data_IF_114027701879
#
_entry.id   IF_114027701879
#
_cell.length_a   1.000
_cell.length_b   1.000
_cell.length_c   1.000
_cell.angle_alpha   90.00
_cell.angle_beta   90.00
_cell.angle_gamma   90.00
#
_symmetry.space_group_name_H-M   'P 1'
#
loop_
_entity.id
_entity.type
_entity.pdbx_description
1 polymer ?
#
# COMPACT_ATOMS: atom_id res chain seq x y z
N UNK A 1 42.56 4.13 -46.80
CA UNK A 1 43.00 2.70 -45.61
C UNK A 1 41.73 1.65 -46.13
N UNK A 2 41.52 0.96 -46.41
CA UNK A 2 41.81 -0.78 -46.44
C UNK A 2 41.82 -1.07 -45.00
N UNK A 3 41.08 -2.09 -44.52
CA UNK A 3 40.56 -3.78 -45.17
C UNK A 3 39.08 -4.34 -44.62
N UNK A 4 38.35 -4.55 -45.14
CA UNK A 4 37.98 -6.05 -45.53
C UNK A 4 37.77 -6.96 -44.53
N UNK A 5 36.96 -7.49 -43.72
CA UNK A 5 36.00 -8.93 -45.03
C UNK A 5 35.35 -9.22 -43.92
N UNK A 6 34.08 -9.65 -44.50
CA UNK A 6 33.85 -11.38 -45.08
C UNK A 6 32.73 -11.95 -44.39
N UNK A 7 32.26 -13.52 -44.97
CA UNK A 7 30.91 -14.28 -44.82
C UNK A 7 31.16 -15.49 -44.44
N UNK A 8 30.24 -16.07 -43.82
CA UNK A 8 30.13 -17.54 -44.38
C UNK A 8 30.34 -18.31 -42.79
N UNK A 9 29.23 -19.09 -42.43
CA UNK A 9 28.70 -19.79 -42.88
C UNK A 9 27.83 -21.08 -42.14
N UNK A 10 26.44 -21.66 -42.27
CA UNK A 10 25.63 -22.70 -41.81
C UNK A 10 27.33 -24.55 -41.79
N UNK A 11 26.77 -25.09 -40.88
CA UNK A 11 25.71 -25.48 -41.27
C UNK A 11 25.74 -27.77 -40.28
N UNK A 12 25.25 -27.84 -39.84
CA UNK A 12 24.40 -29.82 -39.25
C UNK A 12 24.48 -30.02 -37.96
N UNK A 13 23.46 -30.75 -37.78
CA UNK A 13 22.94 -31.76 -37.14
C UNK A 13 24.43 -33.18 -36.88
N UNK A 14 24.08 -34.14 -36.08
CA UNK A 14 23.28 -35.14 -35.38
C UNK A 14 23.05 -35.42 -33.87
N UNK A 15 21.87 -35.96 -33.99
CA UNK A 15 20.98 -37.20 -34.12
C UNK A 15 21.36 -37.74 -33.10
N UNK A 16 20.35 -38.65 -32.10
CA UNK A 16 20.20 -39.64 -31.20
C UNK A 16 20.97 -40.75 -30.55
N UNK A 17 20.64 -40.74 -29.33
CA UNK A 17 20.49 -42.17 -28.93
C UNK A 17 19.92 -41.92 -27.60
N UNK A 18 18.60 -43.30 -27.50
CA UNK A 18 17.66 -43.47 -26.61
C UNK A 18 18.56 -44.21 -25.28
N UNK A 19 17.84 -43.78 -24.06
CA UNK A 19 18.15 -45.22 -23.39
C UNK A 19 17.29 -45.56 -22.37
N UNK A 20 16.12 -46.49 -22.41
CA UNK A 20 15.48 -46.99 -21.84
C UNK A 20 15.83 -48.10 -20.55
N UNK A 21 15.47 -48.03 -19.16
CA UNK A 21 15.19 -49.29 -18.72
C UNK A 21 14.22 -48.62 -17.83
N UNK A 22 13.18 -49.28 -17.39
CA UNK A 22 11.90 -50.31 -16.61
C UNK A 22 11.94 -49.84 -15.04
N UNK A 23 10.94 -50.23 -14.30
CA UNK A 23 9.92 -50.35 -13.81
C UNK A 23 10.61 -51.60 -12.60
N UNK A 24 10.72 -51.37 -11.27
CA UNK A 24 10.28 -52.57 -10.75
C UNK A 24 9.67 -51.86 -9.16
N UNK A 25 8.61 -52.45 -8.72
CA UNK A 25 7.90 -52.09 -7.46
C UNK A 25 8.17 -53.11 -6.25
N UNK A 26 8.44 -52.85 -5.22
CA UNK A 26 8.31 -53.83 -3.94
C UNK A 26 7.75 -53.16 -2.86
N UNK A 27 6.85 -53.51 -2.16
CA UNK A 27 6.10 -53.18 -0.86
C UNK A 27 7.23 -54.67 0.04
N UNK A 28 7.32 -53.94 1.24
CA UNK A 28 6.79 -54.85 2.45
C UNK A 28 7.35 -54.89 3.78
N UNK A 29 6.93 -54.90 4.69
CA UNK A 29 6.69 -53.96 6.44
C UNK A 29 7.15 -55.08 7.23
N UNK A 30 7.45 -54.25 8.59
CA UNK A 30 7.39 -54.50 9.89
C UNK A 30 8.71 -55.38 10.60
N UNK A 31 9.40 -54.67 11.72
CA UNK A 31 9.96 -54.93 12.63
C UNK A 31 10.60 -54.41 13.22
N UNK A 32 9.46 -54.34 14.51
CA UNK A 32 9.82 -53.96 16.10
C UNK A 32 10.65 -55.05 16.80
N UNK A 33 12.26 -54.76 16.97
CA UNK A 33 12.85 -55.25 18.06
C UNK A 33 13.15 -54.40 19.10
N UNK A 34 12.52 -54.52 20.41
CA UNK A 34 12.74 -54.33 21.84
C UNK A 34 14.27 -54.58 22.43
N UNK A 35 15.24 -53.81 22.59
CA UNK A 35 16.24 -54.71 23.94
C UNK A 35 16.24 -53.14 24.75
N UNK A 36 15.98 -53.67 25.63
CA UNK A 36 16.58 -53.19 26.94
C UNK A 36 18.08 -53.27 27.27
N UNK A 37 19.24 -52.76 27.96
CA UNK A 37 18.79 -52.09 29.28
C UNK A 37 20.78 -52.11 29.13
N UNK A 38 21.25 -50.90 30.40
CA UNK A 38 22.51 -50.40 30.96
C UNK A 38 23.08 -49.40 30.07
N UNK A 39 23.04 -48.07 30.67
CA UNK A 39 23.54 -47.77 32.35
C UNK A 39 24.72 -47.14 32.38
N UNK A 40 24.69 -45.48 32.10
CA UNK A 40 25.64 -45.32 32.60
C UNK A 40 25.40 -43.63 32.85
N UNK A 41 25.55 -43.53 33.98
CA UNK A 41 25.51 -41.25 34.77
C UNK A 41 26.09 -40.63 33.81
N UNK A 42 25.48 -39.59 33.22
CA UNK A 42 25.65 -39.06 32.73
C UNK A 42 24.68 -37.60 33.41
N UNK A 43 25.66 -36.41 34.53
CA UNK A 43 26.31 -35.52 35.04
C UNK A 43 24.90 -34.64 34.46
N UNK A 44 23.61 -34.36 35.17
CA UNK A 44 22.42 -33.19 34.90
C UNK A 44 23.41 -31.76 34.77
N UNK A 45 23.09 -31.48 33.15
CA UNK A 45 23.15 -30.46 32.63
C UNK A 45 21.59 -29.71 33.57
N UNK A 46 21.96 -28.52 34.38
CA UNK A 46 20.61 -27.82 34.13
C UNK A 46 20.15 -27.03 32.58
N UNK A 47 19.17 -27.26 32.26
CA UNK A 47 18.35 -26.94 31.64
C UNK A 47 18.47 -25.03 31.11
N UNK A 48 19.17 -25.30 30.52
CA UNK A 48 18.95 -23.62 29.64
C UNK A 48 18.25 -23.29 28.86
N UNK A 49 18.27 -21.99 29.17
CA UNK A 49 16.97 -21.37 27.93
C UNK A 49 15.36 -22.10 27.91
N UNK A 50 14.61 -20.98 28.55
CA UNK A 50 13.38 -20.65 28.29
C UNK A 50 13.85 -19.71 26.86
N UNK A 51 12.85 -19.68 25.96
CA UNK A 51 12.72 -19.16 24.33
C UNK A 51 12.58 -17.68 25.13
N UNK A 52 13.64 -17.02 24.96
CA UNK A 52 13.53 -15.60 24.69
C UNK A 52 11.93 -14.96 23.91
N UNK A 53 11.30 -14.47 24.77
CA UNK A 53 10.32 -14.27 23.98
C UNK A 53 10.98 -13.18 23.43
N UNK A 54 10.75 -13.41 21.58
CA UNK A 54 11.17 -12.39 20.42
C UNK A 54 11.05 -10.94 20.74
N UNK A 55 11.87 -10.21 20.91
CA UNK A 55 11.97 -8.93 21.44
C UNK A 55 10.81 -8.29 20.31
N UNK A 56 9.65 -7.40 20.62
CA UNK A 56 9.12 -6.97 19.03
C UNK A 56 9.91 -6.06 18.64
N UNK A 57 9.28 -6.25 17.12
CA UNK A 57 10.32 -5.21 16.19
C UNK A 57 10.11 -3.47 16.92
N UNK A 58 10.91 -2.54 16.97
CA UNK A 58 10.91 -1.42 17.25
C UNK A 58 11.90 -0.36 17.18
N UNK A 59 11.55 0.86 17.59
CA UNK A 59 12.45 2.22 17.27
C UNK A 59 13.46 1.90 18.09
N UNK A 60 14.86 2.06 17.60
CA UNK A 60 16.14 2.15 17.96
C UNK A 60 16.24 3.67 18.30
N UNK A 61 15.71 4.43 19.34
CA UNK A 61 15.77 5.40 19.61
C UNK A 61 15.91 5.67 21.02
N UNK A 62 16.95 6.11 21.32
CA UNK A 62 16.92 6.46 22.98
C UNK A 62 16.02 7.73 23.33
N UNK A 63 15.52 7.34 24.48
CA UNK A 63 14.68 8.23 25.31
C UNK A 63 12.99 8.21 24.98
N UNK A 64 12.57 7.16 23.64
CA UNK A 64 11.60 6.92 23.55
C UNK A 64 10.87 5.55 24.51
N UNK A 65 10.10 5.58 25.55
CA UNK A 65 9.50 4.70 26.18
C UNK A 65 9.06 3.15 25.18
N UNK A 66 8.89 2.08 26.28
CA UNK A 66 8.45 0.85 25.40
C UNK A 66 6.82 1.31 25.59
N UNK A 67 5.47 0.81 24.70
CA UNK A 67 4.40 1.09 24.25
C UNK A 67 3.45 0.28 25.56
N UNK A 68 2.15 0.43 26.15
CA UNK A 68 1.70 -0.09 26.88
C UNK A 68 1.25 -1.51 26.27
N UNK A 69 0.93 -2.51 27.21
CA UNK A 69 1.22 -4.27 26.60
C UNK A 69 0.26 -4.05 26.11
N UNK A 70 -1.51 -3.39 26.42
CA UNK A 70 -2.99 -3.03 26.06
C UNK A 70 -2.77 -2.77 24.37
N UNK A 71 -2.88 -3.51 23.56
CA UNK A 71 -3.11 -2.39 22.22
C UNK A 71 -3.88 -1.54 21.71
N UNK A 72 -5.33 -1.95 23.04
CA UNK A 72 -6.52 -0.72 22.77
C UNK A 72 -5.98 0.39 23.21
N UNK A 73 -5.17 0.61 24.60
CA UNK A 73 -4.91 2.05 25.30
C UNK A 73 -4.74 3.19 24.26
N UNK A 74 -5.33 3.80 24.10
CA UNK A 74 -5.17 5.15 23.49
C UNK A 74 -3.68 5.90 23.63
N UNK A 75 -3.53 6.36 22.51
CA UNK A 75 -1.63 6.96 22.62
C UNK A 75 -2.10 8.19 21.72
N UNK A 76 -3.10 8.93 21.50
CA UNK A 76 -3.56 10.16 20.95
C UNK A 76 -4.39 10.28 21.99
N UNK A 77 -4.60 12.13 22.24
CA UNK A 77 -5.51 12.44 22.90
C UNK A 77 -5.88 14.39 22.31
N UNK A 78 -5.49 14.55 21.02
CA UNK A 78 -5.71 15.68 20.65
C UNK A 78 -5.88 15.70 19.08
N UNK A 79 -7.01 15.99 18.48
CA UNK A 79 -7.19 15.53 16.79
C UNK A 79 -6.18 16.44 16.21
N UNK A 80 -5.32 15.84 15.09
CA UNK A 80 -4.00 16.61 14.49
C UNK A 80 -4.34 17.93 13.54
N UNK A 81 -5.76 18.15 13.11
CA UNK A 81 -6.40 19.65 12.54
C UNK A 81 -7.47 19.77 14.23
N UNK A 82 -7.90 21.30 14.04
CA UNK A 82 -8.92 21.52 14.46
C UNK A 82 -10.12 20.99 13.57
N UNK A 83 -11.36 20.42 14.72
CA UNK A 83 -12.20 19.22 14.07
C UNK A 83 -13.34 20.02 12.94
N UNK A 84 -13.26 21.76 12.85
CA UNK A 84 -14.10 22.83 11.75
C UNK A 84 -13.07 22.22 10.40
N UNK A 85 -12.01 22.43 10.94
CA UNK A 85 -10.89 22.73 9.32
C UNK A 85 -10.81 21.58 8.49
N UNK A 86 -11.29 20.15 8.68
CA UNK A 86 -11.34 19.24 7.30
C UNK A 86 -13.11 18.65 7.76
N UNK A 87 -13.33 18.20 6.28
CA UNK A 87 -14.62 18.05 5.97
C UNK A 87 -15.01 16.26 5.61
N UNK A 88 -14.18 15.68 5.31
CA UNK A 88 -14.29 14.28 5.79
C UNK A 88 -12.74 13.83 5.85
N UNK A 89 -12.64 12.23 6.11
CA UNK A 89 -11.62 11.45 6.01
C UNK A 89 -11.52 10.71 5.66
N UNK A 90 -11.19 10.59 4.62
CA UNK A 90 -10.68 9.03 3.36
C UNK A 90 -9.90 8.29 4.34
N UNK A 91 -11.08 6.97 4.43
CA UNK A 91 -10.19 5.64 5.36
C UNK A 91 -9.28 5.40 4.55
N UNK A 92 -8.17 4.03 4.99
CA UNK A 92 -7.48 3.04 4.72
C UNK A 92 -8.04 2.09 3.61
N UNK A 93 -6.85 2.62 2.52
CA UNK A 93 -7.12 1.79 1.10
C UNK A 93 -7.61 2.94 -0.27
N UNK A 94 -7.41 3.84 0.16
CA UNK A 94 -8.03 4.89 -0.84
C UNK A 94 -6.40 4.77 -2.23
N UNK A 95 -7.03 4.97 -3.00
CA UNK A 95 -6.69 4.75 -4.65
C UNK A 95 -6.49 5.74 -5.25
N UNK A 96 -5.38 6.54 -6.08
CA UNK A 96 -5.31 7.31 -6.70
C UNK A 96 -4.03 7.45 -8.05
N UNK A 97 -4.17 6.17 -8.53
CA UNK A 97 -2.96 6.00 -9.66
C UNK A 97 -2.49 7.19 -10.48
N UNK A 98 -1.26 7.32 -10.78
CA UNK A 98 -0.22 5.91 -11.04
C UNK A 98 0.06 5.96 -9.74
N UNK A 99 0.28 7.32 -8.95
CA UNK A 99 1.33 6.85 -7.34
C UNK A 99 0.35 6.18 -6.32
N UNK A 100 -1.03 6.13 -6.20
CA UNK A 100 -1.35 5.53 -5.43
C UNK A 100 -2.18 3.97 -6.12
N UNK A 101 -1.38 3.14 -6.84
CA UNK A 101 -2.12 2.32 -7.64
C UNK A 101 -2.57 1.29 -6.36
N UNK A 102 -1.93 0.97 -5.91
CA UNK A 102 -2.26 -0.02 -4.49
C UNK A 102 -2.92 0.75 -3.54
N UNK A 103 -3.29 -0.07 -2.33
CA UNK A 103 -4.66 0.73 -1.47
C UNK A 103 -3.70 1.37 -0.30
N UNK A 104 -3.90 2.80 -0.07
CA UNK A 104 -3.10 3.20 0.63
C UNK A 104 -2.94 2.81 2.34
N UNK A 105 -1.54 2.82 3.11
CA UNK A 105 -1.08 2.42 4.33
C UNK A 105 -1.57 4.16 5.07
N UNK A 106 -2.12 5.22 4.37
CA UNK A 106 -2.60 6.35 5.40
C UNK A 106 -4.30 6.95 5.54
N UNK A 107 -4.80 7.27 6.00
CA UNK A 107 -5.85 8.03 6.02
C UNK A 107 -5.74 9.86 5.37
N UNK A 108 -6.60 10.48 4.60
CA UNK A 108 -6.44 11.75 4.37
C UNK A 108 -7.68 12.47 5.69
N UNK A 109 -7.10 13.61 5.95
CA UNK A 109 -7.97 14.06 6.73
C UNK A 109 -8.07 15.35 5.23
N UNK A 110 -8.98 15.12 4.78
CA UNK A 110 -9.51 16.15 4.09
C UNK A 110 -10.22 17.78 4.04
N UNK A 111 -9.05 18.71 3.95
CA UNK A 111 -9.02 20.05 4.43
C UNK A 111 -9.93 20.80 3.66
N UNK A 112 -11.03 21.83 4.60
CA UNK A 112 -12.19 22.47 3.98
C UNK A 112 -11.57 23.52 2.91
N UNK A 113 -12.24 23.95 1.89
CA UNK A 113 -12.26 24.84 1.21
C UNK A 113 -12.08 26.21 1.98
N UNK A 114 -11.28 26.93 1.31
CA UNK A 114 -11.35 28.77 1.61
C UNK A 114 -12.76 28.86 1.25
N UNK A 115 -13.32 28.82 -0.16
CA UNK A 115 -14.47 29.19 0.16
C UNK A 115 -15.60 27.38 -0.23
N UNK A 116 -16.63 27.64 0.69
CA UNK A 116 -17.39 26.23 0.79
C UNK A 116 -17.88 25.77 -0.17
N UNK A 117 -18.61 26.97 -0.88
CA UNK A 117 -19.67 26.97 -1.80
C UNK A 117 -18.97 26.85 -3.36
N UNK A 118 -17.52 26.45 -2.93
CA UNK A 118 -16.67 25.96 -4.54
C UNK A 118 -15.65 25.00 -4.21
N UNK A 119 -16.38 23.82 -3.67
CA UNK A 119 -15.56 22.39 -3.66
C UNK A 119 -14.37 22.45 -4.43
N UNK A 120 -14.03 22.62 -5.77
CA UNK A 120 -12.89 22.40 -6.54
C UNK A 120 -11.72 23.35 -6.25
N UNK A 121 -12.37 24.55 -5.20
CA UNK A 121 -11.66 25.46 -4.78
C UNK A 121 -9.94 25.22 -4.23
N UNK A 122 -9.08 26.09 -3.62
CA UNK A 122 -8.31 25.67 -2.74
C UNK A 122 -8.46 25.19 -1.49
N UNK A 123 -7.87 24.08 -0.99
CA UNK A 123 -7.59 23.85 0.27
C UNK A 123 -7.39 25.31 1.13
N UNK A 124 -8.09 25.53 2.24
CA UNK A 124 -7.85 26.15 3.39
C UNK A 124 -6.24 25.99 4.01
N UNK A 125 -5.38 26.96 4.35
CA UNK A 125 -4.18 26.82 5.28
C UNK A 125 -4.20 27.25 6.78
N UNK A 126 -4.00 25.94 6.85
CA UNK A 126 -4.83 25.35 8.42
C UNK A 126 -3.60 24.75 9.41
N UNK A 127 -3.26 24.73 10.58
CA UNK A 127 -2.00 24.43 11.53
C UNK A 127 -2.51 23.04 12.07
N UNK A 128 -1.13 22.69 11.98
CA UNK A 128 -1.01 21.25 12.71
C UNK A 128 -0.41 21.05 13.72
N UNK A 129 -1.42 20.04 14.61
CA UNK A 129 -1.11 19.46 16.12
C UNK A 129 -0.47 18.38 15.85
N UNK A 130 0.25 18.12 17.71
CA UNK A 130 1.23 17.00 17.83
C UNK A 130 -0.10 15.84 18.21
N UNK A 131 -0.28 14.74 17.99
CA UNK A 131 -2.03 14.30 18.34
C UNK A 131 -1.95 13.19 19.60
N UNK A 132 -1.05 13.48 20.29
CA UNK A 132 -0.54 13.29 21.82
C UNK A 132 1.20 13.57 22.46
N UNK A 133 1.24 13.03 23.56
CA UNK A 133 2.71 13.23 23.50
C UNK A 133 3.47 12.11 22.89
N UNK A 134 4.34 13.03 22.22
CA UNK A 134 5.50 11.98 21.11
C UNK A 134 6.42 12.45 21.29
N UNK A 135 7.71 11.69 20.67
CA UNK A 135 8.59 12.05 19.85
C UNK A 135 8.81 12.10 18.70
N UNK A 136 9.01 12.78 18.12
CA UNK A 136 9.75 13.46 16.63
C UNK A 136 10.63 12.80 16.54
N UNK A 137 10.52 11.75 15.40
CA UNK A 137 11.84 10.77 14.95
C UNK A 137 12.54 10.98 13.96
N UNK A 138 11.81 11.64 13.00
CA UNK A 138 12.74 12.01 11.43
C UNK A 138 12.17 12.94 10.91
N UNK A 139 12.76 13.92 10.41
CA UNK A 139 11.85 14.78 9.68
C UNK A 139 12.46 14.64 7.83
N UNK A 140 11.52 14.87 7.42
CA UNK A 140 11.39 14.69 5.95
C UNK A 140 11.60 16.14 5.13
N UNK A 141 11.39 16.55 3.98
CA UNK A 141 11.38 17.55 3.03
C UNK A 141 11.03 16.78 1.10
N UNK A 142 10.81 17.29 0.89
CA UNK A 142 10.54 17.13 -0.59
C UNK A 142 9.87 18.14 -1.45
N UNK A 143 11.16 18.81 -2.18
CA UNK A 143 11.26 20.38 -3.02
C UNK A 143 10.58 20.04 -4.52
N UNK A 144 9.74 20.32 -4.92
CA UNK A 144 9.32 20.30 -5.75
C UNK A 144 9.80 21.55 -6.68
N UNK A 145 10.87 20.99 -7.60
CA UNK A 145 11.55 21.90 -8.32
C UNK A 145 10.98 22.96 -9.36
N UNK A 146 10.29 21.67 -10.43
CA UNK A 146 9.89 21.88 -11.49
C UNK A 146 8.21 22.90 -11.13
N UNK A 147 7.58 22.82 -10.11
CA UNK A 147 6.49 23.61 -9.95
C UNK A 147 7.08 25.44 -10.01
N UNK A 148 6.05 26.14 -10.14
CA UNK A 148 5.83 27.31 -10.37
C UNK A 148 4.71 28.02 -9.69
N UNK A 149 5.27 28.63 -8.38
CA UNK A 149 6.77 28.98 -7.89
C UNK A 149 7.24 27.50 -7.13
N UNK A 150 8.20 27.28 -6.87
CA UNK A 150 8.65 26.09 -6.14
C UNK A 150 8.24 26.12 -4.81
N UNK A 151 7.87 24.72 -4.42
CA UNK A 151 7.59 24.67 -3.04
C UNK A 151 8.04 23.57 -2.40
N UNK A 152 7.84 23.44 -1.38
CA UNK A 152 8.60 22.04 -0.33
C UNK A 152 7.22 21.74 0.34
N UNK A 153 7.37 20.29 0.54
CA UNK A 153 6.35 19.75 0.98
C UNK A 153 7.24 18.75 2.28
N UNK A 154 6.64 18.35 3.24
CA UNK A 154 7.55 18.21 4.91
C UNK A 154 6.57 16.59 5.30
N UNK A 155 7.65 16.08 6.05
CA UNK A 155 7.00 15.30 6.15
C UNK A 155 7.45 14.73 7.57
N UNK A 156 6.63 14.51 8.93
CA UNK A 156 7.15 14.86 9.97
C UNK A 156 6.56 13.17 10.38
N UNK A 157 7.61 12.27 10.90
CA UNK A 157 7.82 10.99 11.56
C UNK A 157 7.53 10.92 13.31
N UNK A 158 6.57 10.86 13.75
CA UNK A 158 6.43 10.14 14.86
C UNK A 158 6.26 9.17 15.87
N UNK A 159 6.65 8.91 17.20
CA UNK A 159 5.91 7.86 17.78
C UNK A 159 5.69 7.88 19.35
N UNK A 160 4.71 7.80 19.59
CA UNK A 160 4.21 7.89 21.29
C UNK A 160 5.25 7.16 22.09
N UNK A 161 5.83 5.60 21.51
CA UNK A 161 6.31 4.64 22.36
C UNK A 161 7.33 3.86 20.99
N UNK A 162 8.30 3.21 21.11
CA UNK A 162 8.49 2.28 20.66
C UNK A 162 8.23 1.30 19.49
N UNK A 163 7.54 0.68 19.79
CA UNK A 163 6.54 -0.52 18.79
C UNK A 163 5.58 0.34 18.11
N UNK A 164 5.40 1.83 18.17
CA UNK A 164 4.18 2.46 17.29
C UNK A 164 5.18 3.76 16.30
N UNK A 165 4.55 3.29 15.26
CA UNK A 165 4.71 4.51 14.69
C UNK A 165 4.22 5.25 13.33
N UNK A 166 3.97 6.92 13.15
CA UNK A 166 3.30 7.16 12.70
C UNK A 166 4.02 8.34 11.84
N UNK A 167 2.92 9.14 11.31
CA UNK A 167 3.85 10.29 10.02
C UNK A 167 2.39 11.40 9.88
N UNK A 168 2.95 12.33 9.36
CA UNK A 168 1.88 13.28 8.99
C UNK A 168 2.84 13.48 7.57
N UNK A 169 2.15 13.23 6.48
CA UNK A 169 2.39 14.01 5.14
C UNK A 169 2.07 14.88 4.82
N UNK A 170 2.34 15.86 3.50
CA UNK A 170 2.08 16.85 2.59
C UNK A 170 1.50 18.47 4.27
N UNK A 171 2.64 17.90 5.03
CA UNK A 171 2.43 19.46 5.57
C UNK A 171 3.54 20.77 5.09
N UNK A 172 2.85 21.82 4.77
CA UNK A 172 3.32 23.08 3.91
C UNK A 172 4.53 23.61 4.50
N UNK A 173 4.44 23.75 5.95
CA UNK A 173 5.31 24.62 6.50
C UNK A 173 5.66 23.50 8.30
N UNK A 174 7.11 23.57 8.43
CA UNK A 174 7.04 23.26 9.87
C UNK A 174 7.07 24.31 10.81
N UNK A 175 6.89 24.02 12.34
CA UNK A 175 6.63 25.26 13.31
C UNK A 175 8.73 25.80 13.44
N UNK A 176 8.66 26.69 13.68
CA UNK A 176 10.08 27.32 13.69
C UNK A 176 10.52 26.47 15.11
N UNK A 177 9.97 26.35 15.82
CA UNK A 177 10.23 25.91 17.31
C UNK A 177 10.87 24.20 17.07
N UNK A 178 10.12 23.40 15.62
CA UNK A 178 10.46 22.16 15.22
C UNK A 178 11.78 22.01 14.54
N UNK A 179 11.96 23.11 13.33
CA UNK A 179 13.45 23.53 12.57
C UNK A 179 14.58 23.74 13.24
N UNK A 180 14.32 24.80 14.75
CA UNK A 180 15.52 25.00 15.70
C UNK A 180 15.74 23.69 16.19
N UNK A 181 14.95 22.43 16.54
CA UNK A 181 15.23 21.44 17.94
C UNK A 181 16.17 20.41 16.34
N UNK A 182 15.36 20.49 14.71
CA UNK A 182 15.64 19.15 14.60
C UNK A 182 17.40 19.66 13.57
N UNK A 183 17.28 20.64 13.37
CA UNK A 183 18.53 21.24 12.74
C UNK A 183 18.46 21.32 11.40
N UNK A 184 19.84 21.56 10.25
CA UNK A 184 19.45 21.61 9.10
C UNK A 184 19.71 20.27 8.17
N UNK A 185 18.71 19.83 7.37
CA UNK A 185 18.61 18.59 6.73
C UNK A 185 20.20 17.95 6.16
N UNK A 186 20.07 17.09 6.45
CA UNK A 186 21.70 16.23 6.21
C UNK A 186 21.67 16.06 4.42
N UNK A 187 22.82 17.18 4.17
CA UNK A 187 23.09 17.04 2.28
C UNK A 187 23.26 15.40 1.98
N UNK A 188 23.59 15.13 2.77
CA UNK A 188 24.00 13.23 2.08
C UNK A 188 23.35 12.51 2.38
N UNK A 189 21.81 12.95 3.07
CA UNK A 189 20.97 12.35 3.07
C UNK A 189 19.75 12.70 1.77
N UNK A 190 20.33 13.62 0.67
CA UNK A 190 19.55 14.40 -0.15
C UNK A 190 19.76 13.33 -1.32
N UNK A 191 18.40 13.58 -2.37
CA UNK A 191 18.09 12.77 -3.56
C UNK A 191 17.56 13.67 -4.13
N UNK A 192 17.92 13.71 -5.49
CA UNK A 192 17.55 14.50 -6.69
C UNK A 192 16.95 13.63 -7.25
N UNK A 193 15.61 13.09 -7.98
CA UNK A 193 14.82 12.74 -8.80
C UNK A 193 14.08 13.29 -9.58
N UNK A 194 13.38 12.74 -10.78
CA UNK A 194 12.65 12.67 -11.92
C UNK A 194 11.52 12.00 -12.34
N UNK A 195 10.50 11.92 -11.98
CA UNK A 195 9.12 11.50 -12.82
C UNK A 195 8.17 12.30 -13.14
N UNK A 196 7.44 11.92 -14.30
CA UNK A 196 6.61 12.57 -14.86
C UNK A 196 6.60 13.78 -15.55
N UNK A 197 8.15 14.19 -16.30
CA UNK A 197 8.49 15.44 -16.51
C UNK A 197 8.51 16.18 -15.11
N UNK A 198 8.64 15.98 -13.57
CA UNK A 198 8.72 16.59 -12.56
C UNK A 198 10.21 16.27 -11.49
N UNK A 199 10.79 17.31 -11.35
CA UNK A 199 11.79 17.13 -10.71
C UNK A 199 11.73 17.91 -9.18
N UNK A 200 12.38 16.52 -8.41
CA UNK A 200 12.24 16.55 -6.69
C UNK A 200 13.08 16.89 -6.34
N UNK A 201 13.79 17.20 -5.50
CA UNK A 201 14.28 17.09 -4.39
C UNK A 201 14.02 16.54 -2.98
N UNK A 202 14.64 15.57 -2.54
CA UNK A 202 13.98 14.73 -0.94
C UNK A 202 15.50 14.90 -0.19
N UNK A 203 15.12 15.15 1.43
CA UNK A 203 16.36 15.21 1.92
C UNK A 203 15.32 14.21 3.35
N UNK A 204 16.18 14.03 4.17
CA UNK A 204 15.60 13.29 5.26
C UNK A 204 16.60 13.47 7.11
N UNK A 205 16.17 13.94 7.58
CA UNK A 205 16.82 14.29 8.96
C UNK A 205 16.46 13.12 9.43
N UNK A 206 17.23 11.64 9.92
CA UNK A 206 16.22 10.60 11.04
C UNK A 206 17.42 10.37 12.31
N UNK A 207 17.02 9.95 12.95
CA UNK A 207 17.11 9.81 14.58
C UNK A 207 16.81 10.76 15.49
N UNK A 208 16.20 11.82 14.95
CA UNK A 208 15.82 12.42 16.23
C UNK A 208 15.03 11.92 17.18
N UNK A 209 14.85 12.67 18.41
CA UNK A 209 14.45 12.28 19.78
C UNK A 209 13.85 13.39 20.29
N UNK A 210 13.20 14.40 19.47
CA UNK A 210 12.56 15.42 19.55
C UNK A 210 10.91 15.18 20.76
N UNK A 211 10.92 15.56 21.84
CA UNK A 211 10.19 15.61 22.43
C UNK A 211 9.26 16.73 22.40
N UNK A 212 7.77 16.56 22.28
CA UNK A 212 6.64 16.96 21.89
C UNK A 212 5.44 17.17 22.76
N UNK A 213 4.84 17.67 23.61
CA UNK A 213 3.68 18.02 24.03
C UNK A 213 2.22 17.82 23.06
N UNK A 214 1.40 16.73 23.81
CA UNK A 214 0.04 16.91 23.09
C UNK A 214 -0.47 17.71 22.64
N UNK A 215 -1.40 18.53 21.59
CA UNK A 215 -1.75 19.85 21.10
C UNK A 215 -0.61 20.68 20.90
N UNK A 216 0.90 20.70 20.50
CA UNK A 216 1.73 21.00 20.32
C UNK A 216 1.51 21.89 18.55
N UNK A 217 1.48 22.97 18.65
CA UNK A 217 1.49 23.15 16.75
C UNK A 217 3.06 23.15 16.54
N UNK A 218 2.95 22.07 15.36
CA UNK A 218 4.10 21.31 14.96
C UNK A 218 4.14 22.09 13.48
N UNK A 219 3.17 22.40 12.89
CA UNK A 219 3.43 22.80 11.47
C UNK A 219 1.99 23.38 10.88
N UNK A 220 1.86 23.74 9.28
CA UNK A 220 0.79 24.32 8.39
C UNK A 220 0.64 23.38 7.39
N UNK A 221 -0.76 22.75 6.86
CA UNK A 221 -0.86 22.20 5.80
C UNK A 221 -2.31 23.02 4.65
N UNK A 222 -2.19 22.35 3.65
CA UNK A 222 -3.31 23.28 2.58
C UNK A 222 -2.74 24.78 2.61
N UNK A 223 -3.58 24.75 1.61
CA UNK A 223 -3.24 26.80 1.47
C UNK A 223 -2.57 26.74 -0.47
N UNK A 224 -2.68 25.19 -1.05
CA UNK A 224 -1.84 25.10 -2.17
C UNK A 224 -2.91 24.50 -2.88
N UNK A 225 -2.44 24.59 -4.25
CA UNK A 225 -3.25 23.89 -5.37
C UNK A 225 -2.66 22.22 -5.51
N UNK A 226 -3.19 21.38 -5.04
CA UNK A 226 -3.31 20.02 -4.87
C UNK A 226 -3.04 19.32 -3.79
N UNK A 227 -2.58 19.84 -2.45
CA UNK A 227 -3.10 20.07 -1.56
C UNK A 227 -3.99 19.53 -0.76
N UNK A 228 -4.89 19.17 -1.05
CA UNK A 228 -6.08 18.93 -0.55
C UNK A 228 -6.80 18.40 1.05
N UNK A 229 -5.35 17.31 1.78
CA UNK A 229 -5.46 16.89 2.71
C UNK A 229 -4.00 16.76 3.60
N UNK A 230 -3.87 16.44 4.77
CA UNK A 230 -2.82 15.91 5.30
C UNK A 230 -3.33 14.14 5.61
N UNK A 231 -2.09 13.81 5.34
CA UNK A 231 -1.76 12.51 5.07
C UNK A 231 -1.41 11.76 6.91
N UNK A 232 -2.20 11.03 7.29
CA UNK A 232 -1.88 10.28 8.82
C UNK A 232 -1.85 8.61 8.77
N UNK A 233 -0.63 8.10 8.38
CA UNK A 233 -0.35 6.70 8.73
C UNK A 233 -0.13 6.55 10.01
N UNK A 234 -0.17 5.15 10.04
CA UNK A 234 0.20 4.67 11.42
C UNK A 234 0.85 3.24 11.37
N UNK A 235 1.56 3.05 11.93
CA UNK A 235 2.39 1.06 12.47
C UNK A 235 2.15 1.18 13.62
N UNK A 236 1.60 -0.32 14.24
CA UNK A 236 1.29 -0.96 15.22
C UNK A 236 2.68 -2.48 15.26
N UNK A 237 3.73 -2.65 15.40
CA UNK A 237 4.58 -3.57 15.55
C UNK A 237 3.72 -4.63 16.62
N UNK A 238 2.84 -4.33 17.50
CA UNK A 238 2.40 -4.94 18.29
C UNK A 238 1.24 -6.03 18.11
N UNK A 239 0.27 -5.62 16.73
CA UNK A 239 -0.54 -6.84 16.03
C UNK A 239 -0.07 -7.41 15.32
N UNK A 240 -0.51 -8.05 14.82
CA UNK A 240 -0.25 -8.98 13.86
C UNK A 240 0.31 -8.44 12.72
N UNK A 241 1.07 -9.12 11.78
CA UNK A 241 1.44 -8.89 10.38
C UNK A 241 0.14 -8.75 9.83
N UNK A 242 -0.39 -8.31 8.59
CA UNK A 242 -1.30 -8.04 7.30
C UNK A 242 -0.43 -8.78 6.64
N UNK A 243 -1.26 -10.10 5.97
CA UNK A 243 -1.37 -11.15 5.09
C UNK A 243 -1.04 -11.71 3.68
N UNK A 244 -0.37 -10.30 3.26
CA UNK A 244 -0.33 -10.44 1.40
C UNK A 244 -0.11 -11.41 0.95
N UNK A 245 -0.85 -11.61 -0.33
CA UNK A 245 -0.29 -12.72 -0.81
C UNK A 245 1.15 -13.02 -1.13
N UNK A 246 1.43 -12.36 -1.79
CA UNK A 246 2.90 -12.31 -2.24
C UNK A 246 4.27 -11.28 -0.61
N UNK A 247 4.34 -11.76 0.30
CA UNK A 247 5.13 -10.52 1.21
C UNK A 247 6.36 -9.99 0.61
N UNK A 248 7.13 -11.54 -0.26
CA UNK A 248 8.63 -10.57 -0.80
C UNK A 248 8.65 -9.77 -1.53
N UNK A 249 7.12 -9.18 -1.62
CA UNK A 249 7.42 -8.03 -2.97
C UNK A 249 7.41 -6.77 -2.06
N UNK A 250 7.38 -6.68 -0.95
CA UNK A 250 6.86 -5.24 0.43
C UNK A 250 8.40 -5.10 0.61
N UNK A 251 9.16 -4.35 0.89
CA UNK A 251 10.21 -3.84 1.42
C UNK A 251 9.67 -3.72 3.10
N UNK A 252 10.75 -4.07 3.72
CA UNK A 252 10.96 -3.74 5.11
C UNK A 252 12.30 -3.09 5.41
N UNK A 253 12.68 -2.14 6.22
CA UNK A 253 13.68 -2.15 6.61
C UNK A 253 13.79 -2.49 8.23
N UNK A 254 15.09 -2.61 9.03
CA UNK A 254 14.84 -2.89 10.17
C UNK A 254 14.49 -2.16 11.13
N UNK A 255 14.25 -1.08 10.82
CA UNK A 255 13.64 0.25 11.66
C UNK A 255 12.15 0.80 11.28
N UNK A 256 11.44 0.13 10.37
CA UNK A 256 10.33 0.30 10.15
C UNK A 256 9.11 -1.14 10.24
N UNK A 257 7.80 -0.84 10.41
CA UNK A 257 7.05 -1.48 10.71
C UNK A 257 6.38 -2.06 9.16
N UNK A 258 6.32 -1.01 8.83
CA UNK A 258 5.79 -0.79 6.94
C UNK A 258 5.83 -1.66 5.77
N UNK A 259 5.27 -2.49 5.27
CA UNK A 259 3.89 -2.57 5.07
C UNK A 259 3.20 -3.42 5.74
N UNK A 260 3.72 -4.12 6.80
CA UNK A 260 3.34 -5.51 7.57
C UNK A 260 2.33 -4.92 8.59
N UNK A 261 2.34 -3.93 9.20
CA UNK A 261 2.11 -3.47 10.77
C UNK A 261 0.92 -1.97 10.44
N UNK A 262 0.66 -1.70 9.35
CA UNK A 262 -0.69 -0.93 8.93
C UNK A 262 -1.96 -0.66 9.89
N UNK A 263 -2.42 0.14 10.12
CA UNK A 263 -3.36 0.35 11.44
C UNK A 263 -4.26 1.53 11.16
N UNK A 264 -5.51 1.19 11.68
CA UNK A 264 -5.87 2.87 11.68
C UNK A 264 -5.62 3.48 12.88
N UNK A 265 -5.35 5.12 12.13
CA UNK A 265 -4.70 5.46 13.28
C UNK A 265 -5.95 6.41 14.55
N UNK A 266 -6.45 6.30 13.69
CA UNK A 266 -8.44 6.76 14.78
C UNK A 266 -8.74 5.81 15.48
N UNK A 267 -8.24 4.59 15.57
CA UNK A 267 -8.62 3.50 16.45
C UNK A 267 -7.54 3.61 18.05
N UNK A 268 -6.29 4.00 18.09
CA UNK A 268 -5.49 5.47 18.85
C UNK A 268 -5.84 6.30 19.67
N UNK A 269 -6.89 6.93 19.22
CA UNK A 269 -7.52 7.77 19.73
C UNK A 269 -8.16 7.62 21.02
N UNK A 270 -8.22 8.52 21.68
CA UNK A 270 -9.27 8.78 22.95
C UNK A 270 -10.67 8.19 22.33
N UNK A 271 -11.52 7.61 23.49
CA UNK A 271 -12.89 6.89 23.23
C UNK A 271 -14.09 8.15 22.37
N UNK A 272 -13.75 9.44 23.09
CA UNK A 272 -14.91 10.17 22.99
C UNK A 272 -14.18 10.88 21.32
N UNK A 273 -12.90 11.68 21.10
CA UNK A 273 -12.04 11.98 19.92
C UNK A 273 -12.53 10.62 18.90
N UNK A 274 -12.19 9.85 19.20
CA UNK A 274 -11.97 7.96 17.79
C UNK A 274 -13.64 8.23 17.50
N UNK A 275 -14.53 8.42 18.32
CA UNK A 275 -15.97 8.46 17.92
C UNK A 275 -15.86 9.72 16.80
N UNK A 276 -15.73 10.50 17.56
CA UNK A 276 -16.13 11.79 16.63
C UNK A 276 -15.11 11.77 15.15
N UNK A 277 -13.86 11.04 14.95
CA UNK A 277 -13.19 10.78 14.13
C UNK A 277 -13.60 9.92 13.44
N UNK A 278 -14.17 9.21 13.33
CA UNK A 278 -15.21 7.60 12.73
C UNK A 278 -15.92 8.16 12.26
N UNK A 279 -17.36 8.89 12.90
CA UNK A 279 -18.53 9.66 12.20
C UNK A 279 -17.75 10.75 11.69
N UNK A 280 -16.16 10.98 10.47
CA UNK A 280 -16.34 11.76 9.50
C UNK A 280 -15.40 10.77 8.37
N UNK A 281 -15.21 9.58 9.21
CA UNK A 281 -14.92 8.45 7.59
C UNK A 281 -15.62 8.15 6.61
N UNK A 282 -15.45 8.19 5.35
CA UNK A 282 -16.28 8.49 3.97
C UNK A 282 -15.54 9.13 2.97
N UNK A 283 -15.83 10.10 1.90
CA UNK A 283 -15.63 10.79 1.14
C UNK A 283 -14.49 11.81 1.63
N UNK A 284 -13.58 12.18 0.83
CA UNK A 284 -13.07 13.93 1.43
C UNK A 284 -13.85 14.64 1.39
N UNK A 285 -15.10 15.10 0.60
CA UNK A 285 -15.79 16.05 0.91
C UNK A 285 -17.17 15.84 1.73
N UNK A 286 -17.44 14.64 2.65
CA UNK A 286 -18.06 14.70 3.78
C UNK A 286 -19.21 14.14 3.22
N UNK A 287 -19.30 14.13 2.11
CA UNK A 287 -20.98 13.63 1.30
C UNK A 287 -21.61 12.52 1.35
N UNK A 288 -20.71 11.46 1.83
CA UNK A 288 -20.75 9.98 1.79
C UNK A 288 -20.15 9.50 2.94
N UNK A 289 -20.51 9.05 3.63
CA UNK A 289 -19.70 8.07 5.38
C UNK A 289 -19.71 6.78 4.54
N UNK A 290 -18.24 5.81 4.92
CA UNK A 290 -18.18 4.57 4.86
C UNK A 290 -19.40 3.92 6.51
N UNK A 291 -19.71 3.09 5.89
CA UNK A 291 -20.88 2.43 6.85
C UNK A 291 -20.76 0.89 6.99
N UNK A 292 -19.19 0.50 6.40
CA UNK A 292 -19.46 -0.78 6.04
C UNK A 292 -18.04 -1.21 7.00
N UNK A 293 -18.03 -2.13 7.99
CA UNK A 293 -16.67 -2.96 8.91
C UNK A 293 -15.78 -3.23 7.85
N UNK A 294 -14.03 -3.29 7.81
CA UNK A 294 -14.24 -2.12 9.22
C UNK A 294 -14.11 -0.63 8.54
N UNK A 295 -14.64 0.23 9.41
CA UNK A 295 -15.10 1.45 9.25
C UNK A 295 -14.29 2.55 8.43
N UNK A 296 -12.60 2.07 9.27
CA UNK A 296 -11.51 2.81 8.96
C UNK A 296 -10.97 2.50 7.49
N UNK A 297 -11.78 1.15 7.22
CA UNK A 297 -11.13 0.55 5.85
C UNK A 297 -9.80 -0.61 5.57
N UNK A 298 -9.29 -0.82 4.47
CA UNK A 298 -8.31 -1.94 4.68
C UNK A 298 -7.55 -1.32 3.54
N UNK A 299 -6.04 -2.17 3.78
CA UNK A 299 -4.70 -1.50 3.19
C UNK A 299 -4.86 -3.05 2.31
N UNK A 300 -4.63 -4.08 3.01
CA UNK A 300 -4.58 -5.58 2.93
C UNK A 300 -5.64 -6.32 2.01
N UNK A 301 -6.14 -6.13 0.79
CA UNK A 301 -7.37 -6.85 0.27
C UNK A 301 -7.61 -8.06 -0.68
N UNK A 302 -5.87 -8.87 -0.54
CA UNK A 302 -5.28 -9.64 -1.36
C UNK A 302 -6.31 -10.97 -0.86
N UNK A 303 -7.21 -11.87 -1.76
CA UNK A 303 -7.24 -12.85 -1.58
C UNK A 303 -6.66 -14.09 -1.76
N UNK A 304 -5.53 -14.70 -1.53
CA UNK A 304 -4.82 -15.85 -1.92
C UNK A 304 -5.75 -16.66 -3.01
N UNK A 305 -5.27 -17.50 -3.87
CA UNK A 305 -5.55 -17.99 -5.03
C UNK A 305 -6.94 -17.55 -5.66
N UNK A 306 -7.42 -15.84 -5.79
CA UNK A 306 -8.04 -15.53 -6.30
C UNK A 306 -7.49 -14.39 -7.55
N UNK A 307 -8.31 -13.42 -8.74
CA UNK A 307 -7.63 -12.56 -8.97
C UNK A 307 -7.61 -11.36 -7.99
N UNK A 308 -8.42 -11.04 -6.91
CA UNK A 308 -8.77 -10.18 -5.43
C UNK A 308 -7.42 -9.44 -5.10
N UNK A 309 -6.70 -8.70 -5.09
CA UNK A 309 -5.72 -7.86 -4.69
C UNK A 309 -4.44 -7.07 -5.47
N UNK A 310 -3.41 -7.17 -4.89
CA UNK A 310 -2.24 -6.12 -5.38
C UNK A 310 -1.49 -7.14 -6.08
N UNK A 311 -1.57 -6.89 -8.00
CA UNK A 311 -0.66 -7.19 -8.61
C UNK A 311 0.38 -6.47 -9.49
N UNK A 312 1.74 -6.89 -9.47
CA UNK A 312 2.85 -6.81 -10.06
C UNK A 312 2.78 -6.72 -11.47
N UNK A 313 3.72 -5.79 -12.43
CA UNK A 313 3.75 -5.73 -13.64
C UNK A 313 4.95 -7.05 -13.87
N UNK A 314 4.35 -7.87 -14.68
CA UNK A 314 5.76 -9.26 -15.25
C UNK A 314 7.14 -8.50 -15.19
N UNK A 315 7.94 -8.78 -14.67
CA UNK A 315 9.37 -8.47 -14.51
C UNK A 315 9.79 -7.68 -13.89
N UNK A 316 9.06 -6.97 -12.70
CA UNK A 316 9.26 -6.39 -11.53
C UNK A 316 9.57 -7.21 -10.24
N UNK A 317 10.20 -6.74 -9.32
CA UNK A 317 10.25 -7.52 -8.44
C UNK A 317 9.71 -6.68 -6.92
N UNK A 318 9.72 -6.14 -6.90
CA UNK A 318 8.89 -4.82 -6.00
C UNK A 318 7.96 -4.30 -6.08
N UNK A 319 7.28 -3.68 -5.06
CA UNK A 319 5.97 -3.05 -5.09
C UNK A 319 6.03 -1.43 -5.75
N UNK A 320 7.37 -0.87 -4.66
CA UNK A 320 7.69 0.47 -5.66
C UNK A 320 8.50 1.12 -6.90
N UNK A 321 8.47 1.75 -7.74
CA UNK A 321 7.28 2.09 -7.54
C UNK A 321 5.58 2.03 -7.85
N UNK A 322 5.04 2.03 -7.72
CA UNK A 322 3.43 1.70 -7.79
C UNK A 322 2.86 1.94 -9.09
N UNK A 323 3.50 2.91 -9.77
CA UNK A 323 2.98 3.51 -11.43
C UNK A 323 2.53 2.37 -12.58
N UNK A 324 3.79 1.45 -12.22
CA UNK A 324 3.19 0.50 -13.47
C UNK A 324 2.28 -1.33 -12.77
N UNK A 325 1.72 -0.91 -11.92
CA UNK A 325 1.24 -2.00 -10.95
C UNK A 325 -0.13 -1.74 -11.43
N UNK A 326 -0.89 -3.26 -10.97
CA UNK A 326 -2.47 -2.68 -10.90
C UNK A 326 -3.26 -3.33 -9.57
N UNK A 327 -3.98 -3.24 -9.16
CA UNK A 327 -5.09 -3.88 -7.94
C UNK A 327 -5.99 -3.78 -8.56
N UNK A 328 -6.90 -5.33 -8.14
CA UNK A 328 -8.11 -5.34 -8.11
C UNK A 328 -9.34 -5.79 -7.22
N UNK A 329 -9.54 -4.78 -6.83
CA UNK A 329 -9.36 -4.29 -5.14
C UNK A 329 -11.22 -3.67 -4.86
N UNK A 330 -11.65 -3.63 -3.85
CA UNK A 330 -12.68 -2.73 -3.62
C UNK A 330 -12.98 -1.77 -3.06
N UNK A 331 -13.64 -0.59 -3.31
CA UNK A 331 -13.63 0.99 -3.20
C UNK A 331 -13.52 0.97 -1.65
N UNK A 332 -12.32 2.12 -1.46
CA UNK A 332 -11.97 2.43 0.35
C UNK A 332 -13.27 2.98 0.83
N UNK A 333 -14.19 3.69 0.24
CA UNK A 333 -15.33 4.26 1.11
C UNK A 333 -16.79 3.34 0.82
N UNK A 334 -16.76 2.52 -0.25
CA UNK A 334 -18.01 1.91 -0.56
C UNK A 334 -17.47 0.27 -1.05
N UNK A 335 -17.66 -0.58 -0.25
CA UNK A 335 -16.94 -1.78 -0.60
C UNK A 335 -17.84 -2.74 -0.97
N UNK A 336 -18.80 -2.34 -1.79
CA UNK A 336 -20.12 -3.08 -2.86
C UNK A 336 -19.26 -2.52 -4.23
N UNK A 337 -18.57 -1.88 -4.21
CA UNK A 337 -17.99 -0.84 -5.65
C UNK A 337 -16.90 -2.07 -5.91
N UNK A 338 -16.49 -2.54 -6.80
CA UNK A 338 -15.02 -3.28 -7.63
C UNK A 338 -14.08 -2.17 -8.10
N UNK A 339 -13.05 -2.58 -8.41
CA UNK A 339 -12.30 -1.42 -8.60
C UNK A 339 -11.14 -1.95 -9.26
N UNK A 340 -11.13 -1.79 -10.67
CA UNK A 340 -9.46 -1.73 -11.25
C UNK A 340 -9.13 -0.50 -10.79
N UNK A 341 -7.81 -0.49 -10.16
CA UNK A 341 -6.97 0.82 -9.47
C UNK A 341 -5.76 -0.12 -10.54
N UNK A 342 -5.51 0.87 -12.04
CA UNK A 342 -4.96 0.87 -13.07
C UNK A 342 -3.72 2.05 -12.57
N UNK A 343 -2.26 1.31 -13.16
CA UNK A 343 -1.15 1.90 -13.57
C UNK A 343 -0.87 2.56 -14.65
N UNK A 344 0.24 2.04 -15.36
CA UNK A 344 0.83 2.71 -16.64
C UNK A 344 1.06 1.12 -17.46
N UNK A 345 1.21 0.47 -16.86
CA UNK A 345 1.15 -1.05 -17.92
C UNK A 345 0.73 -1.78 -19.10
N UNK A 346 -0.81 -0.80 -19.17
CA UNK A 346 -1.90 -1.51 -19.82
C UNK A 346 -2.20 -0.47 -21.01
N UNK A 347 -1.81 -1.30 -22.38
CA UNK A 347 -1.82 -0.05 -23.46
C UNK A 347 -3.32 -0.19 -23.89
N UNK A 348 -3.24 1.02 -23.80
CA UNK A 348 -4.74 2.03 -24.48
C UNK A 348 -5.70 2.54 -23.35
N UNK A 349 -4.99 1.61 -22.03
CA UNK A 349 -5.63 2.13 -20.91
C UNK A 349 -4.92 3.02 -20.22
N UNK A 350 -6.06 4.26 -19.62
CA UNK A 350 -5.03 5.37 -19.07
C UNK A 350 -5.25 5.17 -17.67
N UNK A 351 -3.94 5.61 -16.57
CA UNK A 351 -3.72 5.41 -14.94
C UNK A 351 -4.82 6.14 -14.58
N UNK A 352 -5.56 5.47 -13.68
CA UNK A 352 -7.14 5.89 -12.87
C UNK A 352 -7.65 4.56 -12.60
N UNK A 353 -8.90 4.67 -11.39
CA UNK A 353 -9.63 4.19 -11.08
C UNK A 353 -10.99 3.80 -11.87
N UNK A 354 -11.14 2.41 -12.43
CA UNK A 354 -12.23 2.31 -12.71
C UNK A 354 -13.21 1.36 -12.12
N UNK A 355 -14.21 1.42 -11.98
CA UNK A 355 -15.41 1.33 -11.05
C UNK A 355 -16.50 0.61 -11.98
N UNK A 356 -16.63 -0.52 -11.22
CA UNK A 356 -18.13 -1.14 -11.50
C UNK A 356 -19.17 -2.14 -10.60
N UNK A 357 -19.99 -2.60 -11.06
CA UNK A 357 -20.87 -3.03 -9.86
C UNK A 357 -20.35 -5.21 -10.42
N UNK A 358 -19.86 -5.69 -9.02
CA UNK A 358 -19.72 -6.60 -9.01
C UNK A 358 -20.89 -7.67 -9.04
N UNK A 359 -20.75 -8.72 -9.89
CA UNK A 359 -21.74 -9.77 -10.09
C UNK A 359 -21.48 -10.99 -9.48
N UNK A 360 -22.07 -11.98 -8.90
CA UNK A 360 -21.74 -12.88 -7.93
C UNK A 360 -21.45 -14.20 -8.90
N UNK A 361 -21.88 -14.12 -10.00
CA UNK A 361 -22.06 -15.53 -11.09
C UNK A 361 -21.98 -15.23 -12.32
N UNK A 362 -21.51 -15.97 -13.16
CA UNK A 362 -21.40 -15.70 -14.27
C UNK A 362 -19.84 -15.58 -14.90
N UNK A 363 -19.75 -14.89 -16.18
CA UNK A 363 -18.43 -14.80 -17.07
C UNK A 363 -18.06 -13.17 -16.90
N UNK A 364 -19.21 -12.09 -17.10
CA UNK A 364 -19.38 -10.67 -17.27
C UNK A 364 -19.37 -9.79 -15.70
N UNK A 365 -18.35 -8.84 -15.87
CA UNK A 365 -18.32 -8.28 -14.26
C UNK A 365 -18.41 -9.56 -12.85
N UNK A 366 -17.93 -10.39 -12.95
CA UNK A 366 -17.84 -11.75 -12.22
C UNK A 366 -16.73 -10.86 -10.48
N UNK A 367 -17.49 -10.95 -9.57
CA UNK A 367 -16.36 -10.28 -8.34
C UNK A 367 -15.04 -11.08 -8.32
N UNK A 368 -14.42 -9.96 -8.10
CA UNK A 368 -12.60 -10.82 -8.15
C UNK A 368 -12.10 -11.80 -7.26
N UNK A 369 -12.34 -11.93 -6.41
CA UNK A 369 -12.56 -13.44 -5.49
C UNK A 369 -13.24 -14.41 -5.35
N UNK A 370 -14.19 -14.28 -6.79
CA UNK A 370 -14.50 -15.27 -7.28
C UNK A 370 -13.99 -15.78 -8.96
N UNK A 371 -12.68 -14.84 -8.72
CA UNK A 371 -12.12 -15.38 -10.20
C UNK A 371 -11.13 -16.29 -9.99
N UNK A 372 -11.19 -17.26 -10.13
CA UNK A 372 -9.97 -18.52 -9.46
C UNK A 372 -9.21 -19.28 -10.88
N UNK A 373 -8.01 -19.73 -10.69
CA UNK A 373 -7.13 -20.44 -11.79
C UNK A 373 -8.08 -20.97 -13.03
N UNK A 374 -8.04 -20.68 -14.23
CA UNK A 374 -8.51 -21.44 -15.05
C UNK A 374 -8.25 -20.47 -16.71
N UNK A 375 -8.83 -21.49 -17.74
CA UNK A 375 -8.43 -20.82 -19.13
C UNK A 375 -9.40 -19.98 -19.71
N UNK A 376 -10.51 -20.01 -18.58
CA UNK A 376 -11.64 -18.95 -18.87
C UNK A 376 -11.26 -18.06 -18.70
N UNK A 377 -11.93 -16.66 -19.59
CA UNK A 377 -11.72 -15.34 -19.94
C UNK A 377 -12.56 -14.68 -19.05
N UNK A 378 -12.66 -14.12 -17.76
CA UNK A 378 -14.00 -12.97 -17.42
C UNK A 378 -13.51 -11.72 -18.51
N UNK A 379 -14.83 -10.84 -18.48
CA UNK A 379 -14.62 -9.99 -19.07
C UNK A 379 -15.52 -8.80 -18.12
N UNK A 380 -15.06 -8.06 -18.11
CA UNK A 380 -15.49 -6.07 -17.29
C UNK A 380 -16.06 -5.27 -18.39
N UNK A 381 -16.86 -4.74 -17.80
CA UNK A 381 -17.63 -3.80 -18.83
C UNK A 381 -18.42 -2.43 -17.87
N UNK A 382 -18.99 -1.64 -18.65
CA UNK A 382 -20.14 -0.57 -17.87
C UNK A 382 -18.90 -0.11 -16.37
N UNK A 383 -17.77 0.63 -17.49
CA UNK A 383 -17.11 1.26 -15.81
C UNK A 383 -17.29 2.55 -16.13
N UNK A 384 -16.98 2.82 -14.93
CA UNK A 384 -16.92 4.47 -14.34
C UNK A 384 -15.77 4.95 -14.02
N UNK A 385 -15.58 6.29 -14.29
CA UNK A 385 -14.98 7.07 -13.25
C UNK A 385 -15.15 8.08 -12.59
N UNK A 386 -14.18 8.72 -11.86
CA UNK A 386 -14.42 9.91 -10.93
C UNK A 386 -15.16 11.18 -11.89
N UNK A 387 -16.27 11.63 -11.22
CA UNK A 387 -17.19 12.76 -12.30
C UNK A 387 -17.86 12.50 -13.37
N UNK A 388 -18.36 11.46 -13.39
CA UNK A 388 -19.22 10.73 -14.74
C UNK A 388 -20.05 10.58 -14.08
N UNK A 389 -21.41 10.94 -14.92
CA UNK A 389 -22.70 10.54 -14.49
C UNK A 389 -23.18 9.41 -13.93
N UNK A 390 -24.29 8.98 -12.82
CA UNK A 390 -24.59 7.64 -12.65
C UNK A 390 -25.01 7.03 -13.96
N UNK A 391 -25.71 7.26 -15.30
CA UNK A 391 -25.94 6.46 -16.28
C UNK A 391 -24.99 6.31 -16.88
N UNK A 392 -23.65 6.63 -17.25
CA UNK A 392 -22.83 7.00 -17.95
C UNK A 392 -21.66 6.23 -17.52
N UNK A 393 -21.77 4.90 -19.08
CA UNK A 393 -20.18 4.34 -19.09
C UNK A 393 -19.10 4.70 -20.09
N UNK A 394 -17.88 3.95 -19.71
CA UNK A 394 -17.29 3.98 -20.89
C UNK A 394 -16.92 3.15 -22.30
N UNK A 395 -17.03 3.00 -22.94
CA UNK A 395 -17.15 2.61 -23.83
C UNK A 395 -15.81 1.32 -24.39
N UNK A 396 -15.46 0.65 -23.33
CA UNK A 396 -14.62 -0.18 -23.51
C UNK A 396 -14.25 -1.59 -22.25
N UNK A 397 -13.99 -2.54 -22.88
CA UNK A 397 -13.93 -3.81 -21.42
C UNK A 397 -12.52 -4.22 -21.02
N UNK A 398 -12.43 -4.91 -20.16
CA UNK A 398 -11.15 -5.56 -19.56
C UNK A 398 -11.29 -6.72 -19.47
N UNK A 399 -10.53 -7.63 -20.55
CA UNK A 399 -10.34 -8.95 -19.93
C UNK A 399 -9.18 -9.62 -18.58
N UNK A 400 -9.98 -10.56 -18.09
CA UNK A 400 -9.22 -10.97 -16.89
C UNK A 400 -9.22 -12.53 -17.40
N UNK A 401 -8.12 -12.95 -17.40
CA UNK A 401 -7.72 -13.88 -16.85
C UNK A 401 -6.60 -14.48 -15.75
N UNK A 402 -6.60 -15.31 -14.97
CA UNK A 402 -5.88 -16.04 -13.91
C UNK A 402 -5.63 -17.31 -14.21
N UNK A 403 -4.27 -17.12 -14.73
CA UNK A 403 -3.85 -17.96 -15.00
C UNK A 403 -3.23 -19.43 -14.48
N UNK A 404 -2.59 -18.81 -13.56
CA UNK A 404 -2.56 -19.50 -12.20
C UNK A 404 -2.59 -18.93 -11.02
N UNK A 405 -2.44 -19.22 -9.36
CA UNK A 405 -2.27 -18.77 -8.24
C UNK A 405 -1.22 -17.72 -8.40
N UNK A 406 -0.38 -16.98 -9.27
CA UNK A 406 0.72 -16.18 -9.55
C UNK A 406 0.62 -15.18 -10.63
N UNK A 407 -0.45 -15.66 -11.69
CA UNK A 407 -0.01 -14.66 -12.97
C UNK A 407 -1.43 -14.47 -13.34
N UNK A 408 -2.02 -13.30 -13.59
CA UNK A 408 -2.70 -12.59 -14.13
C UNK A 408 -2.46 -12.12 -15.52
N UNK A 409 -3.73 -12.02 -16.15
CA UNK A 409 -3.16 -11.70 -17.37
C UNK A 409 -4.48 -10.31 -17.96
N UNK A 410 -3.91 -9.44 -18.19
CA UNK A 410 -5.08 -8.18 -18.39
C UNK A 410 -5.20 -7.61 -19.60
N UNK A 411 -6.02 -7.58 -20.40
CA UNK A 411 -6.35 -6.83 -21.95
C UNK A 411 -7.14 -5.76 -21.59
N UNK A 412 -7.00 -4.61 -22.18
CA UNK A 412 -8.12 -3.41 -22.79
C UNK A 412 -8.71 -3.37 -23.85
N UNK A 413 -9.80 -3.76 -24.58
CA UNK A 413 -10.16 -3.66 -25.78
C UNK A 413 -11.61 -2.62 -25.82
N UNK A 414 -11.71 -1.66 -27.15
CA UNK A 414 -12.75 -1.35 -27.53
C UNK A 414 -13.42 -1.73 -27.82
N UNK A 415 -15.09 -1.63 -27.16
CA UNK A 415 -15.94 -2.69 -27.38
C UNK A 415 -17.37 -1.49 -26.53
N UNK A 416 -18.36 -1.47 -26.73
CA UNK A 416 -19.34 -1.25 -26.37
C UNK A 416 -20.23 -1.87 -24.60
N UNK A 417 -19.47 -2.86 -24.72
CA UNK A 417 -20.16 -4.49 -23.83
C UNK A 417 -19.29 -5.45 -24.16
N UNK A 418 -19.30 -6.49 -23.18
CA UNK A 418 -19.13 -7.92 -23.17
C UNK A 418 -19.37 -8.94 -23.84
N UNK A 419 -20.98 -8.08 -24.31
CA UNK A 419 -21.73 -9.20 -25.35
C UNK A 419 -21.86 -10.69 -24.60
N UNK A 420 -21.81 -11.38 -25.65
CA UNK A 420 -22.24 -13.26 -25.36
C UNK A 420 -21.03 -14.00 -24.73
N UNK A 421 -19.53 -13.59 -25.06
CA UNK A 421 -18.37 -14.09 -24.92
C UNK A 421 -18.81 -15.80 -25.75
N UNK A 422 -17.76 -16.71 -25.81
CA UNK A 422 -16.46 -16.60 -25.38
C UNK A 422 -15.39 -15.53 -25.18
N UNK A 423 -14.65 -15.00 -24.24
CA UNK A 423 -13.53 -13.63 -24.89
C UNK A 423 -12.17 -14.78 -24.92
N UNK A 424 -11.21 -13.87 -25.86
CA UNK A 424 -10.19 -14.65 -26.20
C UNK A 424 -9.30 -13.41 -25.43
N UNK A 425 -7.93 -13.21 -25.06
CA UNK A 425 -6.94 -12.57 -24.99
C UNK A 425 -5.78 -12.67 -25.96
N UNK A 426 -5.54 -11.66 -27.02
CA UNK A 426 -4.83 -11.34 -27.57
C UNK A 426 -3.31 -11.07 -27.27
N UNK A 427 -2.41 -11.18 -28.05
CA UNK A 427 -1.00 -10.90 -27.99
C UNK A 427 -0.61 -9.86 -27.27
N UNK A 428 -1.85 -8.85 -27.05
CA UNK A 428 -1.57 -7.61 -26.38
C UNK A 428 -1.94 -7.56 -24.76
N UNK A 429 -2.12 -8.61 -24.21
CA UNK A 429 -2.55 -8.89 -22.85
C UNK A 429 -1.04 -8.58 -22.24
N UNK A 430 -1.64 -8.26 -20.85
CA UNK A 430 -0.29 -7.48 -20.07
C UNK A 430 -0.40 -8.91 -18.70
N UNK A 431 1.09 -9.08 -18.80
CA UNK A 431 1.04 -10.20 -17.44
C UNK A 431 1.07 -9.35 -16.43
N UNK A 432 1.15 -9.58 -14.93
CA UNK A 432 0.74 -9.33 -13.35
C UNK A 432 1.25 -10.70 -12.81
N UNK A 433 2.20 -10.09 -12.05
CA UNK A 433 2.69 -11.43 -11.12
C UNK A 433 2.22 -10.71 -9.78
N UNK A 434 1.92 -11.85 -8.90
CA UNK A 434 1.58 -11.55 -7.39
C UNK A 434 2.98 -11.42 -6.65
#
# INVERSE_FOLDING_TARGET
MRRTDSSSGATLIPDRRRLRVSLSLLLLLRGLVSCRLSGEAGTAQPATATPTATQLPGLQISGIPDCPADVSEPLFDVSPLDLDDFTGIIPLGGLNPPSHTFPTDHIYFFIRREDPSNPVGPAASVPVYAPGHVWITALGSSEHLSADPPYTDYKIHFAPCRQFQAYYIHVQLLSPELLDQAGPFDESRCSTYETGEQVYRNCEAWGLSIEVEAGTFIGTTGGRAGQNAIDMGAHDARVSPLGYANPSRFYTNETSFAPFHVVCPIDYFEPELREVLRDRLGDGLGAFRRTVEPLCGQVEQDEPGTAQGSWHVGGTTESYPEDPHLALVHDAVDPSVAVFSVGTSIPGLAPRVYRLVAETTGTVNLDFHLVMPSEEVVCYDSFRTMGMAPEDTLPMIILVRLADEAILLIENQDSAGCGSGPWTLSSAAVEFQR
#
